data_IF_522774620300
#
_entry.id   IF_522774620300
#
_cell.length_a   1.000
_cell.length_b   1.000
_cell.length_c   1.000
_cell.angle_alpha   90.00
_cell.angle_beta   90.00
_cell.angle_gamma   90.00
#
_symmetry.space_group_name_H-M   'P 1'
#
loop_
_entity.id
_entity.type
_entity.pdbx_description
1 polymer ?
#
# COMPACT_ATOMS: atom_id res chain seq x y z
N UNK A 1 4.44 13.28 -1.86
CA UNK A 1 3.90 12.30 -3.45
C UNK A 1 4.54 13.27 -4.28
N UNK A 2 3.61 14.29 -4.52
CA UNK A 2 3.64 14.99 -5.80
C UNK A 2 5.08 15.32 -6.11
N UNK A 3 5.62 15.93 -5.14
CA UNK A 3 7.22 16.67 -5.60
C UNK A 3 8.18 15.27 -6.10
N UNK A 4 7.65 14.05 -6.02
CA UNK A 4 8.41 13.12 -6.19
C UNK A 4 7.87 12.65 -7.70
N UNK A 5 6.56 12.70 -7.70
CA UNK A 5 6.15 12.49 -8.84
C UNK A 5 6.32 13.72 -10.04
N UNK A 6 6.60 14.66 -9.80
CA UNK A 6 6.83 15.61 -10.46
C UNK A 6 8.60 15.47 -11.24
N UNK A 7 9.26 14.41 -11.21
CA UNK A 7 10.59 13.97 -11.14
C UNK A 7 10.35 13.13 -12.36
N UNK A 8 9.17 12.55 -12.22
CA UNK A 8 9.07 10.72 -12.94
C UNK A 8 8.93 10.06 -12.43
N UNK A 9 9.18 10.67 -10.88
CA UNK A 9 9.05 8.97 -10.10
C UNK A 9 7.71 8.94 -9.45
N UNK A 10 7.76 7.85 -8.95
CA UNK A 10 6.32 7.27 -7.86
C UNK A 10 6.29 7.94 -6.39
N UNK A 11 5.68 8.90 -6.21
CA UNK A 11 5.10 9.97 -5.05
C UNK A 11 4.33 8.69 -4.49
N UNK A 12 4.43 8.26 -3.09
CA UNK A 12 3.76 7.52 -2.29
C UNK A 12 3.17 8.43 -1.20
N UNK A 13 1.46 8.04 -1.20
CA UNK A 13 0.69 8.74 0.02
C UNK A 13 0.48 7.46 0.92
N UNK A 14 0.71 7.54 2.68
CA UNK A 14 0.29 6.77 3.26
C UNK A 14 -1.01 6.81 3.89
N UNK A 15 -2.00 5.83 3.78
CA UNK A 15 -3.32 5.98 3.97
C UNK A 15 -4.08 6.14 5.38
N UNK A 16 -3.01 6.26 6.27
CA UNK A 16 -3.53 6.18 7.48
C UNK A 16 -3.49 7.40 8.30
N UNK A 17 -4.93 7.55 8.75
CA UNK A 17 -4.92 9.08 9.47
C UNK A 17 -5.28 10.47 9.13
N UNK A 18 -4.67 10.45 7.56
CA UNK A 18 -4.61 11.45 7.02
C UNK A 18 -5.52 13.18 7.14
N UNK A 19 -6.87 12.54 7.88
CA UNK A 19 -7.53 13.59 8.71
C UNK A 19 -6.76 14.29 9.17
N UNK A 20 -5.45 14.00 9.84
CA UNK A 20 -4.73 14.79 10.55
C UNK A 20 -3.91 15.94 10.26
N UNK A 21 -3.48 15.60 8.59
CA UNK A 21 -3.73 16.59 7.74
C UNK A 21 -4.39 18.60 7.24
N UNK A 22 -5.59 17.67 7.81
CA UNK A 22 -7.12 18.62 7.46
C UNK A 22 -7.92 19.31 8.60
N UNK A 23 -7.46 20.29 8.95
CA UNK A 23 -7.62 21.10 10.10
C UNK A 23 -8.74 21.25 10.22
N UNK A 24 -10.40 21.42 9.05
CA UNK A 24 -11.92 21.06 9.10
C UNK A 24 -11.82 19.81 9.36
N UNK A 25 -11.29 18.56 9.45
CA UNK A 25 -11.44 17.45 9.18
C UNK A 25 -11.28 17.01 10.98
N UNK A 26 -9.87 17.78 11.21
CA UNK A 26 -8.99 17.41 12.72
C UNK A 26 -10.44 17.90 13.46
N UNK A 27 -10.91 19.19 13.19
CA UNK A 27 -11.80 19.65 14.06
C UNK A 27 -13.24 19.00 14.40
N UNK A 28 -13.49 18.52 13.05
CA UNK A 28 -15.26 17.38 13.02
C UNK A 28 -15.03 16.45 13.90
N UNK A 29 -13.75 16.06 13.67
CA UNK A 29 -13.53 14.50 14.82
C UNK A 29 -13.00 14.88 16.13
N UNK A 30 -13.01 16.32 16.85
CA UNK A 30 -12.54 16.31 17.93
C UNK A 30 -13.35 15.95 18.60
N UNK A 31 -12.76 14.97 20.08
CA UNK A 31 -13.35 13.97 20.77
C UNK A 31 -14.18 13.03 20.03
N UNK A 32 -14.08 13.04 19.04
CA UNK A 32 -14.88 11.39 18.70
C UNK A 32 -13.98 10.18 18.74
N UNK A 33 -14.98 9.03 19.07
CA UNK A 33 -14.38 7.95 19.71
C UNK A 33 -14.55 6.92 18.66
N UNK A 34 -16.53 7.08 18.25
CA UNK A 34 -16.61 6.35 17.36
C UNK A 34 -15.73 6.31 16.11
N UNK A 35 -15.38 4.42 15.71
CA UNK A 35 -14.87 3.94 14.83
C UNK A 35 -15.21 4.26 13.40
N UNK A 36 -16.56 4.12 12.99
CA UNK A 36 -17.15 4.45 11.99
C UNK A 36 -16.93 5.60 11.72
N UNK A 37 -16.97 6.81 12.31
CA UNK A 37 -17.08 8.37 11.96
C UNK A 37 -15.60 8.35 11.42
N UNK A 38 -14.59 8.31 12.45
CA UNK A 38 -13.37 8.40 12.07
C UNK A 38 -12.53 7.77 10.54
N UNK A 39 -13.20 6.35 10.73
CA UNK A 39 -13.02 5.90 9.30
C UNK A 39 -13.26 6.70 7.96
N UNK A 40 -14.80 6.94 8.27
CA UNK A 40 -15.59 7.64 6.75
C UNK A 40 -14.28 9.17 6.92
N UNK A 41 -14.29 9.55 7.68
CA UNK A 41 -13.59 11.17 7.96
C UNK A 41 -11.79 10.64 7.20
N UNK A 42 -11.70 9.65 7.43
CA UNK A 42 -10.22 9.03 6.50
C UNK A 42 -10.36 9.17 4.97
N UNK A 43 -11.32 8.27 4.93
CA UNK A 43 -11.67 8.36 3.19
C UNK A 43 -11.69 9.59 2.62
N UNK A 44 -12.27 10.56 3.57
CA UNK A 44 -12.62 12.08 2.81
C UNK A 44 -11.25 12.75 2.45
N UNK A 45 -10.28 12.36 3.75
CA UNK A 45 -8.87 12.73 3.51
C UNK A 45 -8.11 12.30 2.67
N UNK A 46 -8.07 11.23 2.40
CA UNK A 46 -7.74 10.08 1.56
C UNK A 46 -7.89 10.89 -0.02
N UNK A 47 -8.64 11.25 -0.46
CA UNK A 47 -9.52 11.73 -1.40
C UNK A 47 -8.98 12.56 -2.04
N UNK A 48 -8.89 13.71 -0.99
CA UNK A 48 -8.54 15.10 -1.17
C UNK A 48 -7.06 15.19 -0.94
N UNK A 49 -6.05 14.08 -0.24
CA UNK A 49 -4.75 13.96 -0.88
C UNK A 49 -3.89 13.64 -2.05
N UNK A 50 -4.89 12.53 -2.04
CA UNK A 50 -4.93 11.83 -3.73
C UNK A 50 -4.63 13.07 -4.96
N UNK A 51 -5.90 13.78 -4.83
CA UNK A 51 -6.58 14.29 -5.62
C UNK A 51 -5.69 16.11 -6.19
N UNK A 52 -5.10 15.96 -4.74
CA UNK A 52 -4.20 17.03 -4.57
C UNK A 52 -2.71 16.91 -5.35
N UNK A 53 -2.45 15.41 -4.77
CA UNK A 53 -1.11 14.95 -5.49
C UNK A 53 -1.55 14.82 -6.79
N UNK A 54 -2.48 14.43 -7.41
CA UNK A 54 -2.58 14.19 -8.81
C UNK A 54 -2.17 15.53 -9.60
N UNK A 55 -3.42 16.99 -8.69
CA UNK A 55 -2.95 18.31 -9.40
C UNK A 55 -1.72 18.56 -9.72
N UNK A 56 -1.13 18.61 -8.43
CA UNK A 56 0.27 19.37 -7.95
C UNK A 56 1.05 18.38 -8.80
N UNK A 57 1.05 16.82 -9.08
CA UNK A 57 2.34 16.56 -10.10
C UNK A 57 2.38 17.07 -11.48
N UNK A 58 1.09 17.48 -12.00
CA UNK A 58 1.33 18.23 -13.24
C UNK A 58 1.11 17.08 -14.21
N UNK A 59 0.84 15.93 -14.32
CA UNK A 59 0.82 14.80 -15.10
C UNK A 59 2.08 13.92 -14.98
N UNK A 60 2.95 14.61 -14.29
CA UNK A 60 4.30 13.76 -14.62
C UNK A 60 4.18 12.31 -13.03
N UNK A 61 4.68 11.38 -13.92
CA UNK A 61 5.28 10.35 -12.81
C UNK A 61 4.00 9.83 -12.34
N UNK A 62 3.99 8.98 -11.15
CA UNK A 62 2.96 8.00 -10.64
C UNK A 62 2.48 8.67 -9.21
N UNK A 63 1.14 8.61 -8.51
CA UNK A 63 0.77 8.60 -7.64
C UNK A 63 0.01 7.52 -7.12
N UNK A 64 0.78 6.56 -5.80
CA UNK A 64 0.79 5.36 -5.17
C UNK A 64 0.01 5.90 -4.07
N UNK A 65 -0.72 4.99 -3.38
CA UNK A 65 -0.97 4.92 -1.88
C UNK A 65 -0.75 3.56 -1.16
N UNK A 66 -0.17 3.39 -0.09
CA UNK A 66 0.21 2.86 0.49
C UNK A 66 -0.55 2.21 1.88
N UNK A 67 -1.43 1.12 1.83
CA UNK A 67 -2.19 0.48 2.35
C UNK A 67 -2.13 -0.68 3.74
N UNK A 68 -1.74 -0.73 4.79
CA UNK A 68 -1.61 -1.34 5.70
C UNK A 68 -2.60 -3.05 5.50
N UNK A 69 -2.42 -3.81 4.94
CA UNK A 69 -3.80 -5.00 5.44
C UNK A 69 -3.95 -5.52 6.15
N UNK A 70 -3.05 -5.28 7.60
CA UNK A 70 -3.84 -5.08 9.20
C UNK A 70 -4.48 -4.45 9.22
N UNK A 71 -4.96 -3.21 8.66
CA UNK A 71 -6.14 -2.32 9.46
C UNK A 71 -6.88 -2.90 8.82
N UNK A 72 -8.18 -2.85 9.27
CA UNK A 72 -9.52 -3.33 8.87
C UNK A 72 -10.19 -2.79 7.95
N UNK A 73 -10.31 -1.70 8.24
CA UNK A 73 -10.66 -0.74 6.74
C UNK A 73 -9.84 -0.83 5.32
N UNK A 74 -8.73 -1.80 5.28
CA UNK A 74 -8.16 -1.87 3.94
C UNK A 74 -9.10 -1.81 2.82
N UNK A 75 -10.05 -2.82 2.64
CA UNK A 75 -10.89 -2.13 1.46
C UNK A 75 -11.58 -1.30 1.09
N UNK A 76 -11.89 -0.28 1.94
CA UNK A 76 -12.48 0.57 1.80
C UNK A 76 -11.15 2.01 1.69
N UNK A 77 -10.13 1.58 2.13
CA UNK A 77 -9.14 2.58 1.43
C UNK A 77 -8.73 2.15 0.07
N UNK A 78 -8.10 0.93 -0.09
CA UNK A 78 -8.29 0.69 -1.59
C UNK A 78 -9.35 1.33 -2.53
N UNK A 79 -10.25 1.03 -2.41
CA UNK A 79 -11.30 1.56 -3.00
C UNK A 79 -11.34 3.20 -3.79
N UNK A 80 -11.03 3.62 -2.02
CA UNK A 80 -11.02 5.30 -2.02
C UNK A 80 -10.21 5.53 -2.68
N UNK A 81 -8.96 4.77 -2.78
CA UNK A 81 -6.98 5.46 -3.36
C UNK A 81 -7.84 5.54 -4.57
N UNK A 82 -8.23 4.02 -5.28
CA UNK A 82 -8.49 4.34 -6.59
C UNK A 82 -9.64 4.86 -7.20
N UNK A 83 -10.73 5.19 -6.60
CA UNK A 83 -11.69 5.80 -7.33
C UNK A 83 -11.22 7.55 -7.46
N UNK A 84 -10.24 7.77 -6.10
CA UNK A 84 -9.21 9.20 -6.04
C UNK A 84 -8.48 9.31 -7.25
N UNK A 85 -8.82 8.23 -8.50
CA UNK A 85 -7.42 8.61 -9.39
C UNK A 85 -5.76 8.42 -9.22
N UNK A 86 -5.47 7.64 -8.32
CA UNK A 86 -4.48 6.78 -7.74
C UNK A 86 -3.99 5.54 -8.91
N UNK A 87 -2.60 5.60 -9.17
CA UNK A 87 -1.63 5.28 -10.35
C UNK A 87 -1.55 3.83 -9.73
N UNK A 88 -1.02 3.66 -8.41
CA UNK A 88 -0.88 2.37 -8.18
C UNK A 88 -1.27 2.21 -6.22
N UNK A 89 -1.61 1.26 -6.11
CA UNK A 89 -1.85 0.66 -4.41
C UNK A 89 -0.57 -0.33 -4.09
N UNK A 90 0.34 0.00 -3.06
CA UNK A 90 1.31 -0.59 -2.45
C UNK A 90 0.36 -0.67 -1.03
N UNK A 91 0.93 -2.25 -1.13
CA UNK A 91 0.12 -3.11 -0.02
C UNK A 91 1.27 -3.94 1.07
N UNK A 92 1.12 -3.71 2.10
CA UNK A 92 2.24 -4.58 2.94
C UNK A 92 1.49 -5.20 4.39
N UNK A 93 2.45 -5.20 5.59
CA UNK A 93 1.67 -5.45 6.74
C UNK A 93 0.96 -6.53 6.70
N UNK A 94 1.22 -7.72 5.93
CA UNK A 94 0.31 -8.61 5.55
C UNK A 94 0.37 -9.06 4.00
N UNK A 95 0.03 -10.13 3.93
CA UNK A 95 -0.03 -10.98 2.59
C UNK A 95 -1.28 -10.39 1.64
N UNK A 96 -1.23 -9.51 0.84
CA UNK A 96 -2.23 -8.76 0.10
C UNK A 96 -3.14 -10.00 -1.27
N UNK A 97 -3.73 -11.29 -1.05
CA UNK A 97 -4.25 -12.11 -1.24
C UNK A 97 -5.02 -11.84 -2.24
N UNK A 98 -5.79 -10.85 -1.59
CA UNK A 98 -7.29 -10.51 -2.12
C UNK A 98 -7.24 -9.11 -2.70
N UNK A 99 -5.89 -8.30 -3.07
CA UNK A 99 -6.51 -6.79 -3.43
C UNK A 99 -6.30 -6.82 -5.19
N UNK A 100 -6.20 -8.30 -6.22
CA UNK A 100 -6.85 -8.04 -7.45
C UNK A 100 -8.28 -8.47 -7.19
N UNK A 101 -9.08 -8.91 -6.30
CA UNK A 101 -10.44 -8.95 -6.29
C UNK A 101 -10.99 -7.40 -5.91
N UNK A 102 -10.28 -6.51 -5.06
CA UNK A 102 -10.86 -5.42 -4.75
C UNK A 102 -10.55 -4.43 -5.36
N UNK A 103 -9.55 -4.20 -6.61
CA UNK A 103 -9.27 -3.67 -7.71
C UNK A 103 -9.55 -3.55 -8.87
N UNK A 104 -10.96 -4.64 -9.28
CA UNK A 104 -10.76 -5.78 -10.58
C UNK A 104 -11.63 -4.74 -11.22
N UNK A 105 -12.15 -3.46 -10.53
CA UNK A 105 -13.16 -2.65 -11.68
C UNK A 105 -12.35 -1.13 -11.68
N UNK A 106 -10.58 -1.38 -11.57
CA UNK A 106 -9.89 -0.46 -11.89
C UNK A 106 -8.50 -1.43 -12.50
N UNK A 107 -8.79 -1.65 -13.44
CA UNK A 107 -7.44 -2.68 -14.05
C UNK A 107 -6.19 -1.41 -14.76
N UNK A 108 -6.28 -0.65 -14.51
CA UNK A 108 -5.37 0.63 -14.96
C UNK A 108 -4.40 1.06 -13.92
N UNK A 109 -4.79 0.34 -12.33
CA UNK A 109 -4.43 0.50 -11.23
C UNK A 109 -2.73 -0.33 -10.99
N UNK A 110 -2.03 -0.10 -11.08
CA UNK A 110 -0.68 -0.72 -10.88
C UNK A 110 -0.97 -1.24 -9.29
N UNK A 111 -0.79 -2.82 -9.08
CA UNK A 111 -0.99 -3.43 -7.43
C UNK A 111 0.70 -3.63 -7.15
N UNK A 112 1.62 -3.57 -6.12
CA UNK A 112 2.56 -3.21 -6.15
C UNK A 112 2.76 -4.05 -4.41
N UNK A 113 2.75 -5.67 -3.81
CA UNK A 113 3.05 -6.27 -3.04
C UNK A 113 4.00 -5.73 -2.33
N UNK A 114 3.98 -5.04 -0.78
CA UNK A 114 5.41 -5.62 -0.10
C UNK A 114 5.47 -6.86 0.53
N UNK A 115 7.00 -8.01 -0.08
CA UNK A 115 7.15 -8.96 0.91
C UNK A 115 8.55 -9.29 1.36
N UNK A 116 8.52 -10.00 2.68
CA UNK A 116 9.78 -10.01 3.04
C UNK A 116 10.57 -11.23 2.53
N UNK A 117 10.18 -12.44 2.12
CA UNK A 117 10.88 -13.27 1.62
C UNK A 117 10.30 -14.20 0.04
N UNK A 118 11.27 -14.80 -0.25
CA UNK A 118 10.84 -15.81 -1.35
C UNK A 118 9.48 -16.46 -1.32
N UNK A 119 8.92 -16.96 -0.11
CA UNK A 119 8.08 -17.87 0.12
C UNK A 119 6.96 -17.02 0.05
N UNK A 120 6.69 -15.81 1.12
CA UNK A 120 5.75 -14.58 0.67
C UNK A 120 5.25 -14.59 -1.06
N UNK A 121 6.72 -13.76 -1.53
CA UNK A 121 6.16 -14.12 -3.07
C UNK A 121 5.88 -15.17 -4.09
N UNK A 122 6.14 -15.95 -3.28
CA UNK A 122 5.51 -17.53 -4.25
C UNK A 122 3.98 -17.72 -3.89
N UNK A 123 3.59 -17.15 -2.74
CA UNK A 123 2.36 -17.83 -2.32
C UNK A 123 1.65 -16.64 -3.05
N UNK A 124 2.09 -15.22 -2.99
CA UNK A 124 1.67 -14.16 -3.81
C UNK A 124 1.07 -14.40 -4.98
N UNK A 125 2.09 -14.62 -6.27
CA UNK A 125 1.91 -15.03 -7.07
C UNK A 125 1.05 -15.92 -7.61
N UNK A 126 1.40 -17.40 -7.07
CA UNK A 126 0.15 -18.32 -7.25
C UNK A 126 -1.01 -17.90 -7.17
N UNK A 127 -1.48 -17.32 -5.76
CA UNK A 127 -2.43 -16.89 -5.46
C UNK A 127 -3.12 -16.07 -6.43
N UNK A 128 -2.43 -15.11 -7.01
CA UNK A 128 -2.84 -13.90 -8.17
C UNK A 128 -3.08 -14.55 -9.42
N UNK A 129 -1.87 -15.14 -9.80
CA UNK A 129 -2.30 -16.19 -11.41
C UNK A 129 -3.54 -16.89 -11.22
N UNK A 130 -3.92 -17.07 -10.13
CA UNK A 130 -5.45 -18.02 -10.30
C UNK A 130 -6.66 -16.94 -10.92
N UNK A 131 -6.33 -16.14 -10.31
CA UNK A 131 -7.14 -14.63 -10.80
C UNK A 131 -6.92 -14.25 -11.84
N UNK A 132 -6.04 -14.56 -12.79
CA UNK A 132 -5.09 -13.77 -13.81
C UNK A 132 -4.56 -12.45 -13.92
N UNK A 133 -4.19 -12.23 -12.54
CA UNK A 133 -3.39 -11.38 -12.17
C UNK A 133 -2.36 -11.81 -11.81
N UNK A 134 -1.09 -10.50 -11.81
CA UNK A 134 0.48 -10.54 -11.60
C UNK A 134 0.43 -9.23 -10.80
N UNK A 135 1.31 -8.89 -9.93
CA UNK A 135 2.01 -7.99 -9.64
C UNK A 135 2.81 -7.15 -10.58
N UNK A 136 2.56 -5.30 -10.56
CA UNK A 136 3.11 -4.95 -11.94
C UNK A 136 4.41 -4.44 -11.51
N UNK A 137 5.29 -4.83 -10.04
CA UNK A 137 6.19 -4.71 -9.32
C UNK A 137 5.89 -5.22 -7.56
N UNK A 138 7.14 -5.70 -7.19
CA UNK A 138 7.11 -6.07 -5.71
C UNK A 138 7.98 -5.51 -5.14
N UNK A 139 7.94 -4.75 -3.63
CA UNK A 139 8.79 -4.30 -2.61
C UNK A 139 9.26 -5.49 -2.09
N UNK A 140 9.96 -5.45 -2.11
CA UNK A 140 11.41 -6.70 -1.31
C UNK A 140 11.77 -6.03 0.40
N UNK A 141 10.82 -6.15 1.82
CA UNK A 141 11.11 -5.69 2.94
C UNK A 141 11.99 -6.34 3.09
N UNK A 142 13.26 -5.89 3.81
CA UNK A 142 13.64 -6.53 4.86
C UNK A 142 13.68 -6.20 6.24
N UNK A 143 12.95 -6.92 7.26
CA UNK A 143 12.72 -6.79 8.23
C UNK A 143 13.38 -5.64 9.40
N UNK A 144 14.70 -6.40 9.23
CA UNK A 144 15.98 -5.70 10.04
C UNK A 144 15.65 -4.24 10.08
N UNK A 145 15.51 -3.56 8.72
CA UNK A 145 15.16 -2.26 8.36
C UNK A 145 14.23 -1.87 8.04
N UNK A 146 12.91 -2.25 8.68
CA UNK A 146 11.31 -2.12 8.26
C UNK A 146 10.63 -2.21 9.60
N UNK A 147 9.69 -0.99 9.64
CA UNK A 147 8.67 -1.31 10.93
C UNK A 147 7.61 -1.83 10.17
N UNK A 148 6.57 -2.56 10.97
CA UNK A 148 5.09 -3.30 10.23
C UNK A 148 5.04 -4.31 9.50
N UNK A 149 6.65 -4.93 9.55
CA UNK A 149 6.42 -5.67 8.16
C UNK A 149 6.38 -7.41 8.74
N UNK A 150 6.00 -8.71 7.86
CA UNK A 150 5.35 -9.56 8.55
C UNK A 150 6.51 -10.54 8.29
N UNK A 151 7.71 -10.54 7.78
CA UNK A 151 8.74 -11.30 7.64
C UNK A 151 8.47 -12.12 8.90
N UNK A 152 9.75 -11.55 9.80
CA UNK A 152 9.96 -11.71 11.55
C UNK A 152 9.38 -11.70 12.49
N UNK A 153 8.81 -12.87 13.42
CA UNK A 153 8.20 -12.33 14.42
C UNK A 153 8.95 -12.65 15.78
N UNK A 154 10.10 -12.51 15.69
CA UNK A 154 11.28 -12.99 16.87
C UNK A 154 12.61 -11.80 16.67
N UNK A 155 13.04 -11.43 17.68
CA UNK A 155 14.13 -10.81 17.02
C UNK A 155 15.58 -11.59 16.57
N UNK A 156 15.74 -12.35 16.87
CA UNK A 156 16.78 -13.71 16.29
C UNK A 156 16.22 -13.95 15.00
N UNK A 157 15.53 -13.73 14.19
CA UNK A 157 14.91 -14.05 12.96
C UNK A 157 15.28 -12.80 11.91
N UNK A 158 15.85 -11.48 12.58
CA UNK A 158 16.11 -10.16 11.75
C UNK A 158 17.44 -10.95 10.92
N UNK A 159 18.19 -11.74 11.58
CA UNK A 159 19.48 -12.23 10.67
C UNK A 159 19.28 -13.19 9.79
N UNK A 160 18.48 -13.57 9.50
CA UNK A 160 18.19 -14.82 8.82
C UNK A 160 18.61 -14.31 7.34
N UNK A 161 19.07 -14.71 6.85
CA UNK A 161 19.67 -14.89 5.44
C UNK A 161 18.65 -14.98 4.17
N UNK A 162 16.92 -15.63 4.57
CA UNK A 162 16.06 -15.59 3.63
C UNK A 162 15.10 -14.35 3.22
N UNK A 163 15.67 -13.44 4.32
CA UNK A 163 15.54 -12.13 4.23
C UNK A 163 16.28 -11.18 3.39
N UNK A 164 17.86 -11.33 2.82
CA UNK A 164 18.53 -10.94 2.55
C UNK A 164 18.27 -11.26 0.93
N UNK A 165 18.31 -9.93 -0.02
CA UNK A 165 17.51 -9.45 -1.28
C UNK A 165 18.13 -10.77 -2.35
N UNK A 166 19.04 -11.23 -2.36
CA UNK A 166 19.93 -12.23 -3.38
C UNK A 166 19.37 -13.66 -2.70
N UNK A 167 18.92 -14.01 -1.65
CA UNK A 167 18.27 -14.87 -1.39
C UNK A 167 16.76 -14.89 -1.60
N UNK A 168 15.79 -13.59 -1.59
CA UNK A 168 14.64 -13.56 -2.50
C UNK A 168 15.08 -13.47 -3.49
N UNK A 169 15.57 -13.51 -4.60
CA UNK A 169 15.73 -13.28 -6.05
C UNK A 169 15.62 -14.52 -6.21
N UNK A 170 17.03 -15.30 -5.74
CA UNK A 170 17.06 -16.61 -6.36
C UNK A 170 16.25 -18.08 -6.16
N UNK A 171 15.51 -16.92 -5.03
CA UNK A 171 14.50 -18.31 -4.59
C UNK A 171 12.77 -18.35 -4.90
N UNK A 172 12.76 -16.86 -6.01
CA UNK A 172 11.88 -16.11 -6.80
C UNK A 172 12.16 -17.02 -8.45
N UNK A 173 13.69 -17.15 -9.08
CA UNK A 173 13.68 -17.65 -10.32
C UNK A 173 13.29 -19.30 -10.29
N UNK A 174 13.31 -19.66 -9.26
CA UNK A 174 13.26 -21.37 -9.13
C UNK A 174 11.50 -21.85 -9.04
#
# INVERSE_FOLDING_TARGET
>A
ASAVARTGGMGTIASVDLRHHHPDLLEQTRGVRERETLDRVNLVALDREVRLAKEKSDGNGAIAVNVMKAVDQHPALVRQACESGADAIVMGAGLPLDLPEMTAEFPDVALVPILSDARGVSVVLRKWLRKNRLPDAIVIEHPRYAGGHLGATRIEELADARFDFEQVREGVDK
#
